data_IF_617469873551
#
_entry.id   IF_617469873551
#
_cell.length_a   1.000
_cell.length_b   1.000
_cell.length_c   1.000
_cell.angle_alpha   90.00
_cell.angle_beta   90.00
_cell.angle_gamma   90.00
#
_symmetry.space_group_name_H-M   'P 1'
#
loop_
_entity.id
_entity.type
_entity.pdbx_description
1 polymer ?
#
# COMPACT_ATOMS: atom_id res chain seq x y z
N UNK A 1 -2.70 40.73 -7.71
CA UNK A 1 -1.68 39.89 -7.30
C UNK A 1 -2.62 38.57 -7.11
N UNK A 2 -2.60 37.48 -7.93
CA UNK A 2 -2.99 36.33 -8.39
C UNK A 2 -2.56 35.55 -7.67
N UNK A 3 -3.86 34.89 -6.79
CA UNK A 3 -3.58 34.07 -5.50
C UNK A 3 -3.22 32.62 -6.00
N UNK A 4 -1.98 31.78 -5.95
CA UNK A 4 -1.69 31.02 -7.03
C UNK A 4 -2.78 29.39 -6.13
N UNK A 5 -3.27 28.90 -7.27
CA UNK A 5 -4.41 27.72 -6.22
C UNK A 5 -3.54 26.54 -5.93
N UNK A 6 -4.24 26.42 -4.84
CA UNK A 6 -4.17 25.56 -3.78
C UNK A 6 -3.65 24.87 -3.86
N UNK A 7 -2.38 23.93 -4.57
CA UNK A 7 -1.41 22.44 -5.11
C UNK A 7 -2.34 21.27 -4.77
N UNK A 8 -3.65 21.25 -3.78
CA UNK A 8 -4.72 20.19 -3.29
C UNK A 8 -5.83 19.51 -5.02
N UNK A 9 -6.00 21.08 -5.52
CA UNK A 9 -6.72 21.09 -6.57
C UNK A 9 -6.30 20.50 -7.85
N UNK A 10 -5.28 21.00 -8.12
CA UNK A 10 -4.46 19.87 -9.47
C UNK A 10 -4.05 18.55 -8.99
N UNK A 11 -3.88 18.25 -7.95
CA UNK A 11 -3.86 16.56 -7.73
C UNK A 11 -5.17 15.74 -7.91
N UNK A 12 -6.15 16.68 -7.52
CA UNK A 12 -7.34 16.33 -8.11
C UNK A 12 -7.67 15.59 -9.44
N UNK A 13 -7.45 16.86 -10.01
CA UNK A 13 -7.65 17.04 -11.17
C UNK A 13 -6.95 16.26 -12.20
N UNK A 14 -5.89 16.07 -11.66
CA UNK A 14 -5.22 14.77 -12.36
C UNK A 14 -4.99 13.58 -12.07
N UNK A 15 -5.77 13.21 -11.06
CA UNK A 15 -6.50 11.88 -10.46
C UNK A 15 -7.99 11.61 -11.78
N UNK A 16 -8.65 12.88 -11.40
CA UNK A 16 -10.27 12.36 -12.27
C UNK A 16 -9.62 12.60 -13.55
N UNK A 17 -9.04 13.56 -14.54
CA UNK A 17 -8.58 12.95 -15.51
C UNK A 17 -7.56 11.93 -16.15
N UNK A 18 -6.73 11.03 -15.13
CA UNK A 18 -6.28 10.21 -15.12
C UNK A 18 -7.34 8.74 -15.36
N UNK A 19 -8.19 9.14 -14.16
CA UNK A 19 -9.28 7.85 -14.10
C UNK A 19 -10.32 8.00 -15.41
N UNK A 20 -10.59 9.12 -16.03
CA UNK A 20 -11.18 9.44 -16.82
C UNK A 20 -10.91 8.75 -18.41
N UNK A 21 -9.52 8.86 -18.70
CA UNK A 21 -8.46 8.19 -19.88
C UNK A 21 -9.18 6.36 -19.64
N UNK A 22 -8.96 6.01 -18.57
CA UNK A 22 -8.84 4.48 -18.00
C UNK A 22 -10.46 4.02 -17.88
N UNK A 23 -11.50 4.86 -17.65
CA UNK A 23 -12.91 4.56 -17.79
C UNK A 23 -13.48 4.82 -19.15
N UNK A 24 -12.51 6.11 -20.33
CA UNK A 24 -13.05 5.59 -21.55
C UNK A 24 -12.43 4.86 -22.33
N UNK A 25 -11.00 4.09 -22.03
CA UNK A 25 -10.66 2.91 -22.41
C UNK A 25 -11.08 1.41 -22.06
N UNK A 26 -11.72 1.55 -21.01
CA UNK A 26 -12.82 0.40 -20.64
C UNK A 26 -14.38 0.12 -21.37
N UNK A 27 -14.69 1.91 -21.48
CA UNK A 27 -15.66 1.66 -22.50
C UNK A 27 -16.15 1.60 -24.27
N UNK A 28 -14.47 1.48 -24.27
CA UNK A 28 -14.60 1.47 -25.91
C UNK A 28 -14.37 -0.19 -26.24
N UNK A 29 -15.19 -0.56 -27.03
CA UNK A 29 -14.32 -1.72 -27.24
C UNK A 29 -13.30 -2.02 -28.64
N UNK A 30 -12.44 -2.44 -27.95
CA UNK A 30 -10.66 -3.18 -28.32
C UNK A 30 -9.99 -3.61 -27.02
N UNK A 31 -8.80 -3.74 -27.74
CA UNK A 31 -7.92 -4.47 -27.27
C UNK A 31 -7.71 -3.75 -25.91
N UNK A 32 -7.55 -4.45 -24.28
CA UNK A 32 -7.17 -3.86 -23.54
C UNK A 32 -5.81 -4.20 -22.86
N UNK A 33 -5.08 -3.83 -21.77
CA UNK A 33 -3.62 -3.91 -21.60
C UNK A 33 -3.53 -5.07 -21.22
N UNK A 34 -2.34 -5.39 -20.85
CA UNK A 34 -1.78 -6.39 -19.96
C UNK A 34 -2.40 -6.62 -18.43
N UNK A 35 -2.17 -7.57 -18.09
CA UNK A 35 -1.93 -7.83 -16.22
C UNK A 35 -1.32 -7.85 -15.90
N UNK A 36 -0.47 -6.97 -14.84
CA UNK A 36 0.33 -6.83 -14.05
C UNK A 36 1.18 -7.98 -14.22
N UNK A 37 2.46 -7.81 -14.29
CA UNK A 37 3.53 -8.76 -13.66
C UNK A 37 3.77 -9.11 -12.22
N UNK A 38 3.79 -7.92 -11.15
CA UNK A 38 3.84 -7.90 -10.25
C UNK A 38 3.50 -6.52 -9.20
N UNK A 39 3.30 -6.82 -8.07
CA UNK A 39 2.02 -5.52 -7.71
C UNK A 39 3.21 -5.05 -6.23
N UNK A 40 2.79 -3.83 -5.79
CA UNK A 40 2.63 -3.32 -4.33
C UNK A 40 1.75 -3.52 -3.75
N UNK A 41 1.73 -4.44 -2.84
CA UNK A 41 0.86 -4.69 -1.92
C UNK A 41 0.44 -3.89 -0.48
N UNK A 42 1.41 -3.21 -0.04
CA UNK A 42 1.50 -2.85 0.74
C UNK A 42 2.48 -2.41 1.72
N UNK A 43 2.99 -2.00 2.64
CA UNK A 43 1.92 -1.40 3.76
C UNK A 43 1.44 0.12 3.75
N UNK A 44 0.34 0.78 4.02
CA UNK A 44 0.09 1.62 4.43
C UNK A 44 0.81 2.59 5.28
N UNK A 45 1.93 3.94 4.68
CA UNK A 45 2.48 4.42 5.16
C UNK A 45 3.77 3.60 6.00
N UNK A 46 4.71 3.02 4.57
CA UNK A 46 5.52 1.65 4.95
C UNK A 46 6.89 2.17 3.65
N UNK A 47 6.48 3.21 3.16
CA UNK A 47 7.38 4.00 1.94
C UNK A 47 6.98 3.38 0.16
N UNK A 48 5.63 2.96 0.72
CA UNK A 48 5.44 2.49 -0.97
C UNK A 48 5.66 3.81 -1.91
N UNK A 49 4.77 4.76 -1.88
CA UNK A 49 5.08 6.06 -2.90
C UNK A 49 6.34 5.62 -3.45
N UNK A 50 7.78 5.84 -2.34
CA UNK A 50 9.14 6.15 -2.93
C UNK A 50 9.59 4.55 -3.84
N UNK A 51 9.14 4.16 -3.18
CA UNK A 51 9.41 2.20 -4.28
C UNK A 51 8.84 2.40 -5.79
N UNK A 52 7.17 3.03 -5.70
CA UNK A 52 6.28 2.94 -6.91
C UNK A 52 7.33 4.01 -7.61
N UNK A 53 7.73 5.21 -6.97
CA UNK A 53 8.62 6.18 -7.83
C UNK A 53 9.96 5.82 -8.68
N UNK A 54 10.58 4.83 -7.88
CA UNK A 54 12.32 4.25 -8.39
C UNK A 54 11.88 2.85 -9.52
N UNK A 55 11.03 2.43 -9.24
CA UNK A 55 10.33 1.07 -10.12
C UNK A 55 10.08 1.79 -11.13
N UNK A 56 9.27 2.55 -11.25
CA UNK A 56 8.56 3.47 -12.41
C UNK A 56 9.46 3.97 -13.46
N UNK A 57 10.78 4.45 -13.08
CA UNK A 57 11.95 5.42 -13.49
C UNK A 57 12.65 3.79 -14.58
N UNK A 58 12.50 2.41 -13.91
CA UNK A 58 13.39 1.69 -14.43
C UNK A 58 12.49 1.54 -16.14
N UNK A 59 13.64 1.23 -16.80
CA UNK A 59 13.32 1.24 -18.46
C UNK A 59 12.11 0.08 -18.37
N UNK A 60 12.81 -0.93 -18.45
CA UNK A 60 12.13 -2.48 -18.76
C UNK A 60 10.37 -2.31 -18.13
N UNK A 61 10.15 -1.21 -16.95
CA UNK A 61 9.35 -1.55 -15.93
C UNK A 61 7.96 -0.41 -16.40
N UNK A 62 6.85 -0.43 -16.68
CA UNK A 62 5.83 0.31 -16.93
C UNK A 62 4.87 0.11 -15.76
N UNK A 63 4.43 1.10 -15.31
CA UNK A 63 3.12 1.50 -14.15
C UNK A 63 2.36 1.78 -14.89
N UNK A 64 1.33 1.22 -14.22
CA UNK A 64 -0.62 1.62 -14.47
C UNK A 64 -0.65 3.24 -14.17
N UNK A 65 -1.56 3.05 -15.34
CA UNK A 65 -2.31 4.58 -15.34
C UNK A 65 -3.15 5.12 -14.49
N UNK A 66 -2.32 6.18 -13.71
CA UNK A 66 -2.68 5.77 -12.05
C UNK A 66 -1.81 5.26 -10.77
N UNK A 67 -2.12 5.93 -9.40
CA UNK A 67 -1.97 5.52 -8.50
C UNK A 67 -3.08 4.64 -7.36
N UNK A 68 -2.52 3.61 -6.88
CA UNK A 68 -3.62 2.88 -6.22
C UNK A 68 -5.17 2.64 -6.68
N UNK A 69 -5.08 2.09 -7.52
CA UNK A 69 -6.23 1.43 -8.62
C UNK A 69 -7.42 0.74 -7.70
N UNK A 70 -7.21 0.21 -6.38
CA UNK A 70 -7.77 -0.60 -5.41
C UNK A 70 -8.81 -1.59 -6.54
N UNK A 71 -8.37 -2.22 -7.23
CA UNK A 71 -9.26 -3.06 -7.86
C UNK A 71 -9.62 -4.53 -7.16
N UNK A 72 -9.22 -4.88 -6.66
CA UNK A 72 -8.58 -6.29 -5.99
C UNK A 72 -9.79 -5.86 -4.03
N UNK A 73 -9.92 -4.06 -4.08
CA UNK A 73 -10.14 -4.10 -3.20
C UNK A 73 -11.78 -3.42 -3.18
N UNK A 74 -11.48 -2.21 -3.52
CA UNK A 74 -12.92 -1.01 -3.47
C UNK A 74 -13.53 -1.58 -5.01
N UNK A 75 -12.99 -1.64 -5.83
CA UNK A 75 -13.15 -2.12 -7.49
C UNK A 75 -13.86 -2.89 -7.81
N UNK A 76 -13.15 -3.95 -7.15
CA UNK A 76 -13.17 -5.61 -7.56
C UNK A 76 -14.52 -6.14 -8.61
N UNK A 77 -16.02 -4.87 -8.17
CA UNK A 77 -17.19 -5.59 -9.24
C UNK A 77 -16.89 -4.47 -9.97
N UNK A 78 -15.95 -4.00 -10.90
CA UNK A 78 -15.98 -3.39 -11.63
C UNK A 78 -15.37 -4.28 -13.12
N UNK A 79 -14.87 -5.37 -12.60
CA UNK A 79 -14.28 -6.45 -13.83
C UNK A 79 -12.83 -6.56 -14.44
N UNK A 80 -12.59 -7.19 -14.84
CA UNK A 80 -11.21 -7.86 -15.51
C UNK A 80 -11.06 -6.56 -16.50
N UNK A 81 -11.53 -6.44 -17.53
CA UNK A 81 -11.55 -5.05 -18.64
C UNK A 81 -11.10 -4.28 -18.06
N UNK A 82 -11.67 -3.54 -17.03
CA UNK A 82 -11.52 -2.02 -16.06
C UNK A 82 -10.35 -2.32 -15.93
N UNK A 83 -9.85 -3.53 -15.21
CA UNK A 83 -8.85 -3.18 -14.65
C UNK A 83 -7.77 -3.16 -15.61
N UNK A 84 -7.68 -3.97 -16.57
CA UNK A 84 -6.50 -4.03 -18.00
C UNK A 84 -6.93 -2.83 -18.53
N UNK A 85 -7.39 -1.85 -18.56
CA UNK A 85 -7.50 -0.77 -18.96
C UNK A 85 -6.86 0.27 -18.75
N UNK A 86 -5.90 0.29 -17.39
CA UNK A 86 -5.25 0.75 -17.06
C UNK A 86 -3.88 0.36 -17.09
N UNK A 87 -3.49 -0.83 -17.89
CA UNK A 87 -2.51 -0.96 -18.34
C UNK A 87 -1.82 -0.74 -19.80
N UNK A 88 -0.63 -0.55 -19.93
CA UNK A 88 -0.20 -0.31 -21.68
C UNK A 88 -0.36 -1.98 -22.37
N UNK A 89 -0.81 -2.40 -23.53
CA UNK A 89 -0.55 -3.02 -24.06
C UNK A 89 0.85 -3.88 -23.64
N UNK A 90 0.85 -5.55 -23.81
CA UNK A 90 2.14 -6.20 -23.42
C UNK A 90 3.05 -5.50 -24.58
N UNK A 91 4.18 -5.54 -24.13
CA UNK A 91 5.52 -5.25 -24.88
C UNK A 91 6.36 -6.36 -24.61
N UNK A 92 7.02 -7.33 -25.56
CA UNK A 92 8.19 -8.19 -24.97
C UNK A 92 9.36 -7.51 -24.23
N UNK A 93 10.06 -7.96 -23.22
CA UNK A 93 10.90 -7.76 -22.04
C UNK A 93 10.29 -6.40 -21.22
N UNK A 94 9.21 -6.11 -21.41
CA UNK A 94 8.36 -5.03 -20.41
C UNK A 94 7.87 -5.78 -19.19
N UNK A 95 8.12 -4.94 -18.32
CA UNK A 95 6.72 -5.74 -16.92
C UNK A 95 6.17 -4.38 -16.54
N UNK A 96 4.74 -4.67 -16.29
CA UNK A 96 3.41 -3.65 -15.65
C UNK A 96 3.94 -4.14 -14.30
N UNK A 97 3.14 -2.52 -13.92
CA UNK A 97 3.19 -3.02 -11.97
C UNK A 97 1.44 -1.96 -11.73
N UNK A 98 1.37 -2.37 -10.84
CA UNK A 98 0.16 -1.12 -10.00
C UNK A 98 1.01 -1.15 -8.53
N UNK A 99 0.73 -0.07 -7.55
CA UNK A 99 0.77 0.01 -6.13
C UNK A 99 -0.45 0.29 -5.57
N UNK A 100 -0.92 -0.45 -4.42
CA UNK A 100 -2.27 -0.52 -3.76
C UNK A 100 -2.00 -0.89 -2.40
N UNK A 101 -1.85 -0.17 -1.40
CA UNK A 101 -1.10 -0.35 -0.08
C UNK A 101 -2.03 -1.00 1.28
N UNK A 102 -2.80 -0.77 0.65
CA UNK A 102 -4.64 -1.35 1.33
C UNK A 102 -4.36 -2.95 1.01
N UNK A 103 -4.31 -3.92 -0.22
CA UNK A 103 -4.07 -4.84 -0.51
C UNK A 103 -3.75 -6.20 0.79
N UNK A 104 -2.64 -5.46 1.21
CA UNK A 104 -1.87 -6.39 2.05
C UNK A 104 -3.06 -6.76 3.50
N UNK A 105 -3.79 -5.60 3.69
CA UNK A 105 -4.52 -5.63 4.93
C UNK A 105 -5.88 -6.39 4.86
N UNK A 106 -6.75 -5.84 4.09
CA UNK A 106 -7.72 -6.36 3.08
C UNK A 106 -8.15 -8.26 3.07
N UNK A 107 -9.10 -8.28 3.72
CA UNK A 107 -9.05 -9.72 3.84
C UNK A 107 -9.49 -10.71 2.66
N UNK A 108 -10.05 -10.13 2.17
CA UNK A 108 -10.54 -10.93 0.33
C UNK A 108 -9.62 -10.46 -0.29
N UNK A 109 -8.41 -9.81 -0.26
CA UNK A 109 -7.48 -9.43 -1.19
C UNK A 109 -6.68 -10.80 -1.75
N UNK A 110 -6.37 -11.61 -0.97
CA UNK A 110 -4.93 -12.26 -1.19
C UNK A 110 -5.67 -13.45 -2.28
N UNK A 111 -7.04 -14.11 -1.67
CA UNK A 111 -7.83 -14.87 -2.64
C UNK A 111 -8.05 -14.77 -4.01
N UNK A 112 -8.37 -13.06 -3.98
CA UNK A 112 -8.80 -12.53 -5.51
C UNK A 112 -7.48 -12.40 -6.56
N UNK A 113 -6.72 -11.99 -5.73
CA UNK A 113 -5.20 -11.59 -6.18
C UNK A 113 -4.42 -13.09 -7.04
N UNK A 114 -4.51 -14.30 -5.98
CA UNK A 114 -4.50 -15.69 -6.32
C UNK A 114 -5.32 -15.88 -7.58
N UNK A 115 -6.69 -15.43 -7.53
CA UNK A 115 -7.12 -16.08 -9.00
C UNK A 115 -6.74 -15.60 -10.19
N UNK A 116 -6.68 -14.01 -10.17
CA UNK A 116 -6.53 -13.28 -11.25
C UNK A 116 -5.09 -13.52 -11.81
N UNK A 117 -4.16 -13.65 -11.08
CA UNK A 117 -2.37 -13.52 -11.20
C UNK A 117 -1.80 -14.64 -10.10
N UNK A 118 -1.88 -15.55 -11.05
CA UNK A 118 -1.47 -16.65 -10.63
C UNK A 118 -0.34 -17.03 -10.64
N UNK A 119 0.38 -15.80 -11.77
CA UNK A 119 1.97 -15.72 -11.58
C UNK A 119 3.09 -14.68 -11.48
N UNK A 120 1.78 -13.76 -10.83
CA UNK A 120 2.45 -12.05 -10.59
C UNK A 120 3.38 -12.25 -9.19
N UNK A 121 4.27 -11.36 -9.12
CA UNK A 121 5.00 -11.37 -8.54
C UNK A 121 4.14 -10.37 -7.00
N UNK A 122 4.86 -9.98 -5.88
CA UNK A 122 4.45 -8.97 -4.78
C UNK A 122 4.96 -8.47 -4.00
N UNK A 123 5.20 -7.06 -3.62
CA UNK A 123 6.47 -6.85 -2.96
C UNK A 123 5.61 -6.06 -1.83
N UNK A 124 5.88 -6.03 -0.36
CA UNK A 124 5.92 -5.43 0.68
C UNK A 124 6.55 -4.83 1.42
N UNK A 125 6.02 -3.21 2.13
CA UNK A 125 7.16 -3.08 3.08
C UNK A 125 6.31 -3.13 4.48
N UNK A 126 7.12 -3.50 5.48
CA UNK A 126 6.30 -3.20 6.60
C UNK A 126 7.10 -1.98 7.13
N UNK A 127 6.65 -1.76 8.48
CA UNK A 127 7.47 -0.63 9.09
C UNK A 127 7.64 -0.68 10.71
N UNK A 128 8.26 -0.04 11.65
CA UNK A 128 8.08 -0.34 12.97
C UNK A 128 6.13 0.34 13.04
N UNK A 129 5.84 -0.57 13.50
CA UNK A 129 4.18 -0.58 13.67
C UNK A 129 3.63 0.15 14.60
N UNK A 130 4.43 1.27 15.12
CA UNK A 130 3.90 2.00 16.15
C UNK A 130 4.00 3.65 14.85
N UNK A 131 5.10 3.71 14.35
CA UNK A 131 5.46 4.53 13.90
C UNK A 131 4.66 4.60 12.86
N UNK A 132 4.07 3.65 12.26
CA UNK A 132 2.92 3.54 11.25
C UNK A 132 1.58 3.49 11.68
N UNK A 133 1.58 3.11 12.55
CA UNK A 133 0.17 3.81 12.85
C UNK A 133 -0.20 5.34 13.52
N UNK A 134 1.21 5.61 14.07
CA UNK A 134 0.86 7.37 14.15
C UNK A 134 1.15 7.83 13.14
N UNK A 135 1.67 7.57 11.92
CA UNK A 135 1.58 8.40 10.27
C UNK A 135 0.74 7.74 9.84
N UNK A 136 -0.59 7.12 10.15
CA UNK A 136 -1.56 6.76 9.43
C UNK A 136 -2.97 7.70 10.29
N UNK A 137 -2.96 7.74 11.05
CA UNK A 137 -3.64 8.73 12.14
C UNK A 137 -3.77 10.25 11.52
N UNK A 138 -2.34 10.84 11.11
CA UNK A 138 -1.81 12.36 10.73
C UNK A 138 -2.25 12.11 9.21
N UNK A 139 -2.16 11.15 8.75
CA UNK A 139 -2.65 10.74 7.04
C UNK A 139 -4.29 11.34 7.35
N UNK A 140 -4.83 10.36 8.36
CA UNK A 140 -6.27 10.48 8.36
C UNK A 140 -6.99 12.13 8.54
N UNK A 141 -5.84 12.38 9.52
CA UNK A 141 -6.49 13.71 9.99
C UNK A 141 -6.12 14.65 9.34
N UNK A 142 -4.89 14.51 8.08
CA UNK A 142 -4.75 16.24 6.99
C UNK A 142 -5.90 15.69 6.06
N UNK A 143 -7.19 14.81 6.34
CA UNK A 143 -8.19 14.78 5.08
C UNK A 143 -9.50 15.31 6.06
N UNK A 144 -9.20 15.36 7.32
CA UNK A 144 -10.61 15.72 8.12
C UNK A 144 -11.41 14.74 8.45
N UNK A 145 -10.98 13.33 8.20
CA UNK A 145 -11.90 12.29 8.75
C UNK A 145 -11.54 11.33 10.00
N UNK A 146 -10.72 12.11 10.78
CA UNK A 146 -10.45 11.55 12.33
C UNK A 146 -10.91 12.75 13.18
N UNK A 147 -11.52 12.52 13.85
CA UNK A 147 -12.07 13.90 14.46
C UNK A 147 -10.90 13.38 16.30
N UNK A 148 -11.10 12.36 16.74
CA UNK A 148 -10.20 11.98 18.34
C UNK A 148 -8.94 12.45 17.83
N UNK A 149 -8.62 12.72 19.29
CA UNK A 149 -7.23 12.67 19.58
C UNK A 149 -6.79 11.14 19.36
N UNK A 150 -5.21 11.20 19.16
CA UNK A 150 -4.61 9.70 18.90
C UNK A 150 -5.12 8.48 19.74
N UNK A 151 -4.91 8.97 21.08
CA UNK A 151 -5.40 7.84 21.99
C UNK A 151 -6.48 7.27 22.22
N UNK A 152 -7.27 8.78 21.84
CA UNK A 152 -9.10 7.86 22.29
C UNK A 152 -9.67 7.49 20.39
N UNK A 153 -8.78 7.75 19.39
CA UNK A 153 -8.91 6.83 18.08
C UNK A 153 -8.36 5.92 18.28
N UNK A 154 -7.39 5.12 19.05
CA UNK A 154 -6.75 3.91 18.67
C UNK A 154 -8.11 3.43 19.80
N UNK A 155 -8.58 3.60 21.05
CA UNK A 155 -9.29 3.09 22.19
C UNK A 155 -10.78 2.81 21.30
N UNK A 156 -11.33 3.74 20.44
CA UNK A 156 -12.40 3.48 19.79
C UNK A 156 -12.18 2.53 18.50
N UNK A 157 -10.62 2.06 18.17
CA UNK A 157 -10.37 1.36 16.84
C UNK A 157 -11.76 -0.19 16.54
N UNK A 158 -11.45 -0.79 17.82
CA UNK A 158 -12.26 -1.93 17.50
C UNK A 158 -13.36 -2.35 17.91
N UNK A 159 -13.85 -1.21 18.06
CA UNK A 159 -15.64 -1.05 18.26
C UNK A 159 -15.52 -0.67 16.92
N UNK A 160 -14.93 0.03 16.47
CA UNK A 160 -15.57 0.99 15.13
C UNK A 160 -15.08 0.05 13.79
N UNK A 161 -14.21 -1.15 13.99
CA UNK A 161 -13.77 -1.80 12.81
C UNK A 161 -15.15 -3.01 13.36
N UNK A 162 -15.64 -3.43 14.32
CA UNK A 162 -16.43 -4.61 14.32
C UNK A 162 -17.23 -4.33 14.02
N UNK A 163 -17.82 -2.92 14.15
CA UNK A 163 -19.53 -2.05 13.94
C UNK A 163 -19.27 -2.19 12.36
N UNK A 164 -18.36 -1.59 11.91
CA UNK A 164 -18.02 -1.13 9.88
C UNK A 164 -18.64 -2.79 9.29
N UNK A 165 -17.35 -4.23 9.69
CA UNK A 165 -17.62 -5.48 9.49
C UNK A 165 -18.35 -6.17 9.94
N UNK A 166 -19.98 -5.73 10.58
CA UNK A 166 -21.08 -6.56 10.53
C UNK A 166 -20.82 -7.40 9.41
N UNK A 167 -21.86 -6.51 8.04
CA UNK A 167 -21.88 -7.02 6.92
C UNK A 167 -21.09 -7.46 5.98
N UNK A 168 -19.80 -7.55 6.72
CA UNK A 168 -18.78 -8.09 5.63
C UNK A 168 -17.51 -7.23 5.30
N UNK A 169 -16.46 -7.21 4.70
CA UNK A 169 -14.99 -6.28 4.59
C UNK A 169 -15.58 -5.58 3.43
N UNK A 170 -16.14 -5.97 2.12
CA UNK A 170 -16.24 -5.48 1.19
C UNK A 170 -17.75 -4.27 0.81
N UNK A 171 -18.31 -4.14 2.02
CA UNK A 171 -19.52 -3.13 1.84
C UNK A 171 -18.25 -1.63 2.05
N UNK A 172 -19.26 -0.50 1.69
CA UNK A 172 -18.81 1.21 1.70
C UNK A 172 -18.60 0.90 3.17
N UNK A 173 -18.98 0.82 4.16
CA UNK A 173 -18.90 1.33 5.18
C UNK A 173 -17.07 0.57 6.06
N UNK A 174 -17.48 -1.19 5.59
CA UNK A 174 -16.00 -1.66 5.85
C UNK A 174 -14.77 -1.04 5.14
N UNK A 175 -14.88 -1.24 3.78
CA UNK A 175 -14.22 -0.22 3.05
C UNK A 175 -13.29 1.14 3.85
N UNK A 176 -14.66 2.01 3.86
CA UNK A 176 -14.24 3.28 4.25
C UNK A 176 -13.56 2.88 6.40
N UNK A 177 -14.10 2.05 6.86
CA UNK A 177 -13.07 1.92 8.07
C UNK A 177 -11.72 1.70 8.54
N UNK A 178 -12.02 0.33 7.49
CA UNK A 178 -10.64 -0.18 7.33
C UNK A 178 -9.53 0.85 7.08
N UNK A 179 -9.49 1.78 5.47
CA UNK A 179 -8.60 2.29 5.42
C UNK A 179 -8.02 3.40 6.19
N UNK A 180 -9.31 3.90 6.74
CA UNK A 180 -9.32 5.45 7.31
C UNK A 180 -8.77 4.98 9.40
N UNK A 181 -9.61 4.10 9.59
CA UNK A 181 -9.49 4.06 11.84
C UNK A 181 -8.46 2.49 11.73
N UNK A 182 -7.82 1.80 10.42
CA UNK A 182 -7.50 0.59 11.15
C UNK A 182 -5.99 0.94 11.52
N UNK A 183 -5.63 1.95 12.94
CA UNK A 183 -4.55 2.72 12.99
C UNK A 183 -3.56 1.10 13.26
N UNK A 184 -4.22 0.55 15.15
CA UNK A 184 -3.53 -0.77 15.69
C UNK A 184 -3.27 -1.42 14.72
N UNK A 185 -4.14 -2.26 13.85
CA UNK A 185 -4.92 -3.70 13.29
C UNK A 185 -3.76 -3.82 12.30
N UNK A 186 -3.50 -2.40 11.48
CA UNK A 186 -2.38 -2.74 10.64
C UNK A 186 -0.55 -3.32 10.89
N UNK A 187 -0.64 -2.70 12.15
CA UNK A 187 0.42 -3.57 12.62
C UNK A 187 0.68 -4.97 13.18
N UNK A 188 -0.32 -5.46 12.97
CA UNK A 188 -0.20 -7.06 13.09
C UNK A 188 -0.02 -7.38 11.75
N UNK A 189 1.12 -7.76 11.19
CA UNK A 189 2.13 -7.98 10.54
C UNK A 189 1.66 -9.40 10.05
N UNK A 190 1.97 -10.04 10.88
CA UNK A 190 2.53 -11.54 10.86
C UNK A 190 0.52 -12.07 10.29
N UNK A 191 -0.51 -11.63 11.00
CA UNK A 191 -1.62 -12.27 10.61
C UNK A 191 -1.92 -11.54 9.11
N UNK A 192 -1.47 -10.67 8.31
CA UNK A 192 -1.56 -10.24 7.65
C UNK A 192 -0.77 -11.46 6.26
N UNK A 193 0.05 -11.20 6.44
CA UNK A 193 1.07 -12.14 5.82
C UNK A 193 1.07 -14.04 5.29
N UNK A 194 0.13 -14.08 6.72
CA UNK A 194 -0.22 -15.58 6.77
C UNK A 194 -1.40 -15.37 6.05
N UNK A 195 -2.12 -14.68 5.71
CA UNK A 195 -3.47 -14.82 4.69
C UNK A 195 -3.00 -15.21 3.28
N UNK A 196 -1.54 -14.32 3.18
CA UNK A 196 -1.01 -14.17 2.05
C UNK A 196 -0.59 -15.67 1.33
N UNK A 197 0.48 -15.98 2.60
CA UNK A 197 0.92 -17.16 1.98
C UNK A 197 -0.17 -18.55 2.54
N UNK A 198 -1.24 -18.43 2.64
CA UNK A 198 -2.17 -19.16 2.56
C UNK A 198 -2.56 -19.53 0.89
N UNK A 199 -2.38 -18.80 -0.09
CA UNK A 199 -3.22 -18.14 -0.92
C UNK A 199 -1.83 -18.42 -2.04
N UNK A 200 -0.94 -17.89 -1.73
CA UNK A 200 0.51 -18.57 -2.67
C UNK A 200 1.47 -18.47 -2.41
N UNK A 201 2.49 -18.83 -3.13
CA UNK A 201 4.01 -19.63 -2.74
C UNK A 201 4.00 -18.41 -1.93
N UNK A 202 5.58 -18.71 -0.73
CA UNK A 202 6.03 -17.94 -0.33
C UNK A 202 7.56 -16.70 -1.33
N UNK A 203 7.92 -17.53 -1.98
CA UNK A 203 8.99 -17.50 -3.37
C UNK A 203 8.42 -16.22 -3.98
N UNK A 204 6.76 -15.76 -4.17
CA UNK A 204 5.83 -14.88 -4.98
C UNK A 204 6.13 -13.55 -3.94
N UNK A 205 6.32 -13.46 -2.80
CA UNK A 205 6.15 -12.39 -1.98
C UNK A 205 7.56 -12.02 -1.03
N UNK A 206 7.95 -10.88 -1.55
CA UNK A 206 8.76 -9.86 -1.13
C UNK A 206 8.90 -9.33 0.02
N UNK A 207 9.28 -9.56 1.23
CA UNK A 207 8.87 -8.11 2.43
C UNK A 207 10.30 -7.67 2.94
N UNK A 208 10.10 -6.34 2.96
CA UNK A 208 11.18 -5.37 3.23
C UNK A 208 10.96 -4.18 4.11
N UNK A 209 12.17 -4.37 4.92
CA UNK A 209 11.70 -3.71 6.09
C UNK A 209 11.60 -2.04 5.45
N UNK A 210 10.88 -0.99 5.79
CA UNK A 210 10.72 0.55 5.54
C UNK A 210 11.95 1.10 6.01
N UNK A 211 12.71 0.64 7.28
CA UNK A 211 14.09 1.35 7.61
C UNK A 211 15.16 0.99 6.89
N UNK A 212 15.05 -0.32 6.42
CA UNK A 212 16.44 -0.81 5.61
C UNK A 212 16.35 -0.08 4.00
N UNK A 213 15.26 0.33 3.64
CA UNK A 213 15.04 0.70 2.38
C UNK A 213 15.40 2.32 2.92
N UNK A 214 15.08 2.98 4.14
CA UNK A 214 15.65 4.47 4.23
C UNK A 214 17.02 4.69 4.41
N UNK A 215 17.71 3.33 5.28
CA UNK A 215 19.29 3.40 5.13
C UNK A 215 19.84 3.26 4.36
N UNK A 216 19.95 2.05 3.18
CA UNK A 216 20.67 1.91 2.35
C UNK A 216 18.84 1.78 0.32
N UNK A 217 18.42 2.76 0.24
CA UNK A 217 17.90 2.35 -0.94
C UNK A 217 18.38 1.88 -2.13
N UNK A 218 19.74 2.38 -2.22
CA UNK A 218 20.23 1.27 -3.27
C UNK A 218 20.46 0.08 -3.45
N UNK A 219 20.74 -0.90 -2.00
CA UNK A 219 21.10 -1.85 -1.43
C UNK A 219 19.47 -2.39 -1.90
N UNK A 220 18.36 -2.12 -1.17
CA UNK A 220 16.94 -2.40 -0.73
C UNK A 220 16.45 -2.51 -2.37
N UNK A 221 16.82 -1.32 -3.07
CA UNK A 221 15.96 -1.59 -4.66
C UNK A 221 16.51 -2.39 -5.33
N UNK A 222 18.51 -2.72 -5.28
CA UNK A 222 18.66 -3.61 -6.06
C UNK A 222 18.04 -5.24 -5.67
N UNK A 223 17.93 -5.43 -4.44
CA UNK A 223 17.05 -6.72 -3.89
C UNK A 223 15.82 -6.69 -4.39
N UNK A 224 14.87 -5.91 -4.47
CA UNK A 224 13.90 -5.95 -5.27
C UNK A 224 13.98 -6.23 -6.83
N UNK A 225 14.68 -5.68 -7.23
CA UNK A 225 14.91 -5.73 -9.09
C UNK A 225 15.39 -7.34 -8.87
N UNK A 226 16.25 -8.05 -8.26
CA UNK A 226 16.50 -8.93 -8.61
C UNK A 226 15.62 -10.15 -7.88
N UNK A 227 14.64 -9.99 -6.55
CA UNK A 227 13.09 -10.19 -6.74
C UNK A 227 12.43 -10.47 -7.75
N UNK A 228 12.25 -9.41 -8.80
CA UNK A 228 11.17 -9.62 -10.01
C UNK A 228 11.70 -9.65 -11.40
N UNK A 229 13.35 -10.19 -10.95
CA UNK A 229 14.13 -10.76 -12.34
C UNK A 229 14.30 -9.57 -12.94
N UNK A 230 14.43 -8.29 -12.41
CA UNK A 230 14.42 -7.21 -13.62
C UNK A 230 16.14 -6.91 -13.35
N UNK A 231 16.40 -6.31 -15.12
CA UNK A 231 17.96 -5.68 -15.16
C UNK A 231 18.49 -4.91 -13.99
N UNK A 232 19.76 -4.80 -13.49
CA UNK A 232 19.94 -3.46 -12.92
C UNK A 232 20.30 -2.78 -13.21
N UNK A 233 19.44 -1.83 -12.60
CA UNK A 233 19.34 -0.51 -12.61
C UNK A 233 19.23 0.78 -11.36
N UNK A 234 20.04 1.35 -11.72
CA UNK A 234 19.99 2.54 -10.49
C UNK A 234 18.89 4.05 -11.13
N UNK A 235 18.24 4.31 -10.13
CA UNK A 235 17.48 5.62 -10.91
C UNK A 235 18.86 7.10 -10.50
N UNK A 236 18.35 8.35 -11.10
CA UNK A 236 19.28 9.16 -10.45
C UNK A 236 18.56 10.09 -9.16
N UNK A 237 17.69 9.49 -8.61
CA UNK A 237 17.80 10.07 -7.28
C UNK A 237 16.92 8.96 -6.37
N UNK A 238 17.20 8.69 -5.43
CA UNK A 238 16.63 7.99 -4.57
C UNK A 238 15.26 9.13 -3.59
N UNK A 239 14.59 9.38 -4.55
CA UNK A 239 13.40 10.54 -3.21
C UNK A 239 12.48 10.25 -2.14
N UNK A 240 12.84 10.71 -1.50
CA UNK A 240 12.11 10.03 -0.14
C UNK A 240 10.66 11.25 -0.23
N UNK A 241 9.28 10.02 -0.78
CA UNK A 241 8.29 10.77 -0.63
C UNK A 241 7.31 10.88 0.42
N UNK A 242 7.36 11.63 1.25
CA UNK A 242 6.71 11.30 2.31
C UNK A 242 5.43 12.78 2.61
N UNK A 243 4.57 12.24 2.52
CA UNK A 243 3.32 13.82 2.70
C UNK A 243 3.02 14.06 4.33
N UNK A 244 4.13 15.27 4.43
CA UNK A 244 4.20 15.90 5.76
C UNK A 244 4.35 15.33 6.90
N UNK A 245 4.95 15.99 7.76
CA UNK A 245 5.20 16.33 9.33
C UNK A 245 4.05 16.65 9.73
N UNK A 246 4.18 16.49 11.13
CA UNK A 246 3.40 17.26 11.98
C UNK A 246 3.97 18.73 12.08
N UNK A 247 3.07 19.31 12.42
CA UNK A 247 3.28 20.44 12.58
C UNK A 247 3.37 21.21 13.77
N UNK A 248 2.75 20.58 14.79
CA UNK A 248 2.37 20.82 15.95
C UNK A 248 3.11 19.62 17.25
N UNK A 249 3.16 19.73 18.56
CA UNK A 249 3.39 18.30 18.99
C UNK A 249 2.49 17.48 19.16
N UNK A 250 3.70 16.64 18.96
CA UNK A 250 3.78 15.06 18.58
C UNK A 250 2.32 14.62 19.45
N UNK A 251 1.01 14.28 19.11
CA UNK A 251 0.19 13.33 20.35
C UNK A 251 0.98 11.85 20.48
N UNK A 252 2.06 11.33 19.79
CA UNK A 252 2.31 10.10 20.20
C UNK A 252 3.36 10.62 21.33
N UNK A 253 3.31 10.37 22.51
CA UNK A 253 4.06 10.63 23.76
C UNK A 253 4.73 9.26 23.90
N UNK A 254 5.75 9.61 24.95
CA UNK A 254 7.10 8.65 25.53
C UNK A 254 6.40 7.55 26.08
N UNK A 255 5.23 7.87 26.66
CA UNK A 255 4.08 6.89 27.29
C UNK A 255 3.32 5.66 26.07
N UNK A 256 2.62 6.89 25.28
CA UNK A 256 2.08 5.73 24.23
C UNK A 256 2.53 5.13 23.92
N UNK A 257 4.20 6.08 23.24
CA UNK A 257 4.67 5.16 22.53
C UNK A 257 5.31 3.56 23.02
N UNK A 258 5.27 3.50 24.14
CA UNK A 258 5.89 2.53 25.45
C UNK A 258 4.67 1.61 24.92
N UNK A 259 3.53 2.17 25.46
CA UNK A 259 2.45 1.41 26.03
C UNK A 259 2.01 0.43 24.27
N UNK A 260 1.97 1.18 23.36
CA UNK A 260 1.92 0.56 21.49
C UNK A 260 3.23 -0.57 21.56
N UNK A 261 4.72 0.20 21.62
CA UNK A 261 5.41 -0.98 21.48
C UNK A 261 4.97 -2.32 22.30
N UNK A 262 4.98 -2.19 23.66
CA UNK A 262 4.35 -3.51 24.59
C UNK A 262 2.93 -4.01 23.67
N UNK A 263 1.94 -3.70 23.40
CA UNK A 263 1.04 -3.99 22.83
C UNK A 263 1.57 -4.89 21.17
N UNK A 264 2.43 -4.03 20.56
CA UNK A 264 2.93 -5.19 19.08
C UNK A 264 4.10 -5.67 19.44
N UNK A 265 4.25 -5.72 20.71
CA UNK A 265 5.44 -7.08 21.05
C UNK A 265 5.60 -8.01 20.62
N UNK A 266 4.33 -9.14 20.85
CA UNK A 266 4.29 -10.72 20.70
C UNK A 266 3.94 -10.59 19.35
N UNK A 267 3.09 -9.12 18.58
CA UNK A 267 2.93 -9.83 17.34
C UNK A 267 4.27 -9.24 16.13
N UNK A 268 5.13 -8.78 16.89
CA UNK A 268 6.53 -8.41 16.08
C UNK A 268 7.21 -9.69 16.14
N UNK A 269 7.18 -10.19 17.27
CA UNK A 269 7.72 -11.56 17.82
C UNK A 269 7.17 -12.85 16.86
N UNK A 270 6.01 -12.93 16.45
CA UNK A 270 5.65 -13.57 15.38
C UNK A 270 5.90 -13.52 14.27
N UNK A 271 5.73 -12.10 13.39
CA UNK A 271 6.38 -11.74 12.20
C UNK A 271 7.71 -12.01 12.49
N UNK A 272 8.85 -11.65 13.23
CA UNK A 272 10.03 -12.17 13.51
C UNK A 272 10.44 -14.16 12.71
N UNK A 273 9.73 -14.47 14.29
CA UNK A 273 9.39 -16.01 13.42
C UNK A 273 8.97 -16.41 12.19
N UNK A 274 7.66 -15.57 11.58
CA UNK A 274 7.71 -15.86 10.43
C UNK A 274 8.62 -15.47 9.21
N UNK A 275 8.82 -14.79 8.80
CA UNK A 275 10.07 -14.12 8.03
C UNK A 275 11.60 -14.31 8.17
N UNK A 276 11.96 -15.34 9.30
CA UNK A 276 13.22 -15.25 9.91
C UNK A 276 13.96 -14.40 10.09
N UNK A 277 13.62 -13.37 10.27
CA UNK A 277 14.04 -12.27 11.27
C UNK A 277 15.12 -11.61 11.70
N UNK A 278 16.11 -11.64 11.77
CA UNK A 278 17.24 -11.87 13.08
C UNK A 278 16.77 -10.76 14.23
N UNK A 279 15.61 -9.50 13.76
CA UNK A 279 15.42 -8.73 15.31
C UNK A 279 14.04 -8.50 14.96
N UNK A 280 13.08 -7.86 15.94
CA UNK A 280 11.97 -7.40 15.55
C UNK A 280 12.54 -5.74 15.60
N UNK A 281 11.61 -4.75 15.50
CA UNK A 281 11.65 -3.54 16.45
C UNK A 281 11.77 -3.73 17.45
#
# INVERSE_FOLDING_TARGET
>A
MSAAPRRGGVDRLRRAVRGTRAFARAAWPGPTGALPDFLIIGGQRCGTTSLHHYLAAHPDVRAATGKELQYFSVHHGRGERWYRAHFPPPAAGRQTFEASPYYLFHPRVPARVAALLPRARFVALLRDPVERAYSHYLHTRSYGLEPLSFADALAAEDERLAGALRDGPDTPAAHHALRNFSYAARGRYAEQLERWYAQLPRQRLHVIRSEDLYADPAAAYADVLRFLELSPFTPDTFARHTRRADDGTSQLTPQLRADLAAHFAPHNTRLATLLNWPSTW
#
